data_IF_970181953220
#
_entry.id   IF_970181953220
#
_cell.length_a   1.000
_cell.length_b   1.000
_cell.length_c   1.000
_cell.angle_alpha   90.00
_cell.angle_beta   90.00
_cell.angle_gamma   90.00
#
_symmetry.space_group_name_H-M   'P 1'
#
loop_
_entity.id
_entity.type
_entity.pdbx_description
1 polymer ?
#
# COMPACT_ATOMS: atom_id res chain seq x y z
N UNK A 1 -6.48 15.25 -7.41
CA UNK A 1 -6.02 13.43 -7.32
C UNK A 1 -5.15 13.27 -8.57
N UNK A 2 -5.12 14.20 -9.71
CA UNK A 2 -4.17 13.82 -10.61
C UNK A 2 -3.00 13.29 -10.55
N UNK A 3 -2.36 14.78 -9.73
CA UNK A 3 -1.12 15.32 -9.53
C UNK A 3 -0.32 14.09 -8.54
N UNK A 4 -1.44 13.70 -7.55
CA UNK A 4 -0.72 12.80 -6.25
C UNK A 4 -0.05 11.21 -7.27
N UNK A 5 -1.32 10.80 -8.15
CA UNK A 5 -1.67 9.06 -8.97
C UNK A 5 -0.20 9.63 -9.77
N UNK A 6 0.26 11.23 -10.40
CA UNK A 6 1.73 10.91 -11.18
C UNK A 6 2.42 11.06 -10.21
N UNK A 7 2.83 11.46 -9.33
CA UNK A 7 3.77 11.36 -8.10
C UNK A 7 4.33 10.14 -7.60
N UNK A 8 3.08 9.10 -7.50
CA UNK A 8 3.09 7.58 -7.38
C UNK A 8 3.61 7.10 -8.78
N UNK A 9 3.52 7.46 -9.50
CA UNK A 9 3.55 6.46 -10.84
C UNK A 9 5.36 7.07 -11.60
N UNK A 10 5.65 8.06 -10.68
CA UNK A 10 7.24 8.29 -10.81
C UNK A 10 8.15 7.57 -10.17
N UNK A 11 7.43 7.81 -9.02
CA UNK A 11 8.06 6.99 -7.75
C UNK A 11 8.22 5.33 -8.06
N UNK A 12 7.03 4.88 -8.43
CA UNK A 12 7.80 3.42 -8.97
C UNK A 12 8.41 2.85 -10.29
N UNK A 13 9.34 3.77 -10.56
CA UNK A 13 10.39 4.15 -11.08
C UNK A 13 11.52 3.58 -10.46
N UNK A 14 11.71 4.10 -8.86
CA UNK A 14 12.52 3.71 -7.89
C UNK A 14 13.26 2.66 -7.88
N UNK A 15 14.44 2.32 -7.66
CA UNK A 15 14.20 0.57 -8.00
C UNK A 15 14.26 -0.16 -6.44
N UNK A 16 13.85 0.63 -5.16
CA UNK A 16 13.53 0.76 -4.23
C UNK A 16 11.97 0.59 -3.85
N UNK A 17 11.47 1.07 -4.21
CA UNK A 17 9.76 0.97 -4.64
C UNK A 17 8.82 0.28 -5.15
N UNK A 18 7.94 -0.40 -4.74
CA UNK A 18 7.34 -1.59 -5.40
C UNK A 18 6.12 -0.78 -4.96
N UNK A 19 4.94 -0.91 -6.26
CA UNK A 19 3.54 0.04 -6.36
C UNK A 19 2.55 -0.92 -6.71
N UNK A 20 1.85 -1.24 -6.18
CA UNK A 20 0.87 -2.38 -7.06
C UNK A 20 -0.72 -1.52 -6.41
N UNK A 21 -1.53 -1.83 -7.27
CA UNK A 21 -3.01 -1.54 -7.21
C UNK A 21 -4.06 -2.82 -6.74
N UNK A 22 -4.63 -2.47 -5.73
CA UNK A 22 -5.62 -3.26 -5.60
C UNK A 22 -6.98 -3.01 -5.77
N UNK A 23 -7.40 -3.54 -6.96
CA UNK A 23 -8.83 -3.35 -7.68
C UNK A 23 -10.00 -3.67 -6.78
N UNK A 24 -11.17 -2.74 -6.69
CA UNK A 24 -12.13 -2.71 -6.13
C UNK A 24 -13.34 -3.77 -6.29
N UNK A 25 -12.95 -4.65 -7.70
CA UNK A 25 -13.12 -6.21 -7.98
C UNK A 25 -13.08 -6.65 -6.59
N UNK A 26 -11.91 -7.49 -6.42
CA UNK A 26 -11.38 -8.08 -5.39
C UNK A 26 -12.26 -8.27 -3.67
N UNK A 27 -13.68 -7.53 -3.88
CA UNK A 27 -14.47 -7.38 -2.84
C UNK A 27 -13.72 -7.75 -1.84
N UNK A 28 -14.09 -8.02 -0.51
CA UNK A 28 -13.84 -8.19 0.71
C UNK A 28 -12.29 -8.30 0.48
N UNK A 29 -11.68 -7.48 1.57
CA UNK A 29 -10.17 -8.42 1.70
C UNK A 29 -9.79 -7.67 2.85
N UNK A 30 -8.83 -8.85 3.34
CA UNK A 30 -8.41 -8.87 4.81
C UNK A 30 -7.94 -7.29 5.74
N UNK A 31 -7.86 -6.08 4.57
CA UNK A 31 -7.30 -4.74 5.40
C UNK A 31 -8.79 -3.64 5.65
N UNK A 32 -9.94 -4.60 5.17
CA UNK A 32 -10.90 -3.72 5.22
C UNK A 32 -11.62 -2.91 6.52
N UNK A 33 -11.45 -1.19 6.66
CA UNK A 33 -11.24 -0.69 7.31
C UNK A 33 -10.44 -0.43 8.41
N UNK A 34 -8.61 -0.18 8.08
CA UNK A 34 -7.73 -0.04 8.32
C UNK A 34 -6.16 -0.57 7.80
N UNK A 35 -5.85 0.73 7.45
CA UNK A 35 -4.24 1.39 7.03
C UNK A 35 -3.09 0.90 8.10
N UNK A 36 -2.39 -0.06 7.61
CA UNK A 36 -1.04 0.14 8.40
C UNK A 36 -0.25 -0.42 7.76
N UNK A 37 1.02 0.07 8.71
CA UNK A 37 2.70 0.11 7.84
C UNK A 37 3.14 -0.92 8.44
N UNK A 38 4.27 -1.65 7.84
CA UNK A 38 4.72 -2.73 8.43
C UNK A 38 6.45 -2.00 8.24
N UNK A 39 6.90 -1.44 9.43
CA UNK A 39 8.73 -1.03 9.61
C UNK A 39 9.35 -2.14 9.67
N UNK A 40 10.37 -2.04 9.26
CA UNK A 40 11.62 -2.84 9.08
C UNK A 40 13.13 -1.38 9.69
N UNK A 41 13.19 -1.52 10.91
CA UNK A 41 14.55 -0.52 11.41
C UNK A 41 15.68 -1.01 10.76
N UNK A 42 16.79 -0.57 10.20
CA UNK A 42 18.22 -0.68 10.16
C UNK A 42 18.82 -0.95 10.80
N UNK A 43 19.06 0.02 11.72
CA UNK A 43 19.88 -0.06 12.81
C UNK A 43 19.88 -0.96 14.05
N UNK A 44 18.95 -1.47 14.18
CA UNK A 44 18.78 -2.57 15.52
C UNK A 44 17.98 -3.88 14.90
N UNK A 45 17.23 -3.82 12.92
CA UNK A 45 16.60 -5.04 12.81
C UNK A 45 15.32 -5.30 13.15
N UNK A 46 14.80 -4.40 14.73
CA UNK A 46 13.40 -4.44 15.15
C UNK A 46 12.20 -3.99 13.64
N UNK A 47 11.67 -4.77 13.86
CA UNK A 47 10.34 -4.56 12.74
C UNK A 47 8.93 -4.26 13.85
N UNK A 48 8.19 -3.32 13.73
CA UNK A 48 7.22 -2.56 14.32
C UNK A 48 6.05 -2.67 13.44
N UNK A 49 4.36 -3.19 13.37
CA UNK A 49 3.56 -2.49 12.66
C UNK A 49 3.63 -0.44 13.45
N UNK A 50 2.74 0.20 12.18
CA UNK A 50 2.35 1.42 12.69
C UNK A 50 1.04 1.30 12.47
N UNK A 51 0.05 1.64 12.96
CA UNK A 51 -1.12 2.15 12.88
C UNK A 51 -1.61 3.16 13.71
N UNK A 52 -2.56 4.24 12.59
CA UNK A 52 -2.40 5.60 12.63
C UNK A 52 -4.29 5.38 12.41
N UNK A 53 -4.49 6.16 13.80
CA UNK A 53 -5.96 7.03 13.34
C UNK A 53 -5.97 8.37 13.74
N UNK A 54 -7.35 9.60 13.57
CA UNK A 54 -6.92 10.53 13.34
C UNK A 54 -6.34 11.61 14.68
N UNK A 55 -6.62 10.81 15.70
CA UNK A 55 -5.72 11.29 16.77
C UNK A 55 -4.77 10.82 17.75
N UNK A 56 -4.49 9.32 16.89
CA UNK A 56 -3.23 8.74 17.80
C UNK A 56 -2.73 7.24 16.98
N UNK A 57 -1.34 7.43 17.63
CA UNK A 57 -0.95 6.03 16.48
C UNK A 57 -0.12 5.45 17.68
N UNK A 58 -0.30 3.89 17.05
CA UNK A 58 0.12 2.55 17.80
C UNK A 58 1.43 2.35 17.34
N UNK A 59 2.39 1.51 18.21
CA UNK A 59 3.54 1.12 17.16
C UNK A 59 3.66 -0.87 17.88
N UNK A 60 3.09 -1.86 17.44
CA UNK A 60 2.95 -3.08 17.78
C UNK A 60 4.26 -3.44 17.48
N UNK A 61 5.07 -3.50 18.39
CA UNK A 61 6.25 -4.62 18.01
C UNK A 61 6.21 -5.67 18.79
N UNK A 62 5.25 -6.10 19.02
CA UNK A 62 4.98 -7.63 20.00
C UNK A 62 4.68 -8.76 19.05
N UNK A 63 5.60 -10.28 18.83
CA UNK A 63 5.54 -10.91 17.42
C UNK A 63 4.48 -11.35 17.44
N UNK A 64 3.26 -11.53 18.08
CA UNK A 64 2.05 -12.16 16.94
C UNK A 64 1.30 -11.12 16.58
N UNK A 65 1.49 -9.30 16.68
CA UNK A 65 0.97 -8.52 16.01
C UNK A 65 1.78 -8.64 15.08
N UNK A 66 2.73 -8.07 14.58
CA UNK A 66 3.97 -8.84 13.54
C UNK A 66 3.54 -9.73 12.66
N UNK A 67 2.75 -10.64 13.58
CA UNK A 67 2.42 -12.20 12.83
C UNK A 67 1.47 -12.12 11.83
N UNK A 68 0.48 -11.15 12.32
CA UNK A 68 -0.98 -11.33 12.20
C UNK A 68 -1.18 -10.20 11.05
N UNK A 69 -0.14 -8.98 11.06
CA UNK A 69 -0.08 -8.03 10.08
C UNK A 69 0.47 -8.27 8.80
N UNK A 70 1.58 -9.04 8.74
CA UNK A 70 2.29 -9.67 8.07
C UNK A 70 1.77 -10.36 7.31
N UNK A 71 0.46 -11.52 7.66
CA UNK A 71 -0.30 -12.24 6.86
C UNK A 71 -1.36 -11.90 5.91
N UNK A 72 -1.73 -10.59 6.43
CA UNK A 72 -2.73 -9.75 6.14
C UNK A 72 -1.88 -8.72 5.07
N UNK A 73 -0.88 -8.54 5.08
CA UNK A 73 -0.18 -7.71 3.74
C UNK A 73 0.38 -8.95 2.48
N UNK A 74 0.34 -9.89 3.37
CA UNK A 74 0.80 -10.97 2.27
C UNK A 74 -0.25 -11.04 1.54
N UNK A 75 -1.84 -11.11 1.96
CA UNK A 75 -2.56 -11.00 1.23
C UNK A 75 -3.46 -10.47 0.42
N UNK A 76 -3.35 -9.03 0.98
CA UNK A 76 -3.44 -8.31 0.30
C UNK A 76 -2.51 -7.93 -1.07
N UNK A 77 -1.06 -8.27 -0.87
CA UNK A 77 -0.04 -8.15 -2.07
C UNK A 77 -0.56 -9.27 -3.04
N UNK A 78 -0.99 -10.36 -2.94
CA UNK A 78 -1.26 -12.09 -3.70
C UNK A 78 -2.63 -11.16 -4.11
N UNK A 79 -3.49 -10.38 -3.70
CA UNK A 79 -5.04 -10.50 -4.59
C UNK A 79 -4.59 -8.92 -5.13
N UNK A 80 -3.62 -7.87 -4.99
CA UNK A 80 -3.13 -6.88 -5.85
C UNK A 80 -3.01 -7.26 -7.35
N UNK A 81 -3.18 -6.46 -8.32
CA UNK A 81 -2.30 -6.61 -9.46
C UNK A 81 -0.77 -6.68 -9.34
N UNK A 82 -0.35 -7.02 -10.72
CA UNK A 82 0.89 -7.00 -10.86
C UNK A 82 1.32 -5.95 -11.03
N UNK A 83 2.63 -5.86 -11.15
CA UNK A 83 3.45 -4.25 -11.31
C UNK A 83 2.92 -3.48 -12.42
N UNK A 84 2.89 -4.04 -13.61
CA UNK A 84 3.14 -3.82 -14.82
C UNK A 84 1.86 -3.44 -15.02
N UNK A 85 0.39 -4.28 -14.82
CA UNK A 85 -0.73 -3.91 -14.70
C UNK A 85 -1.25 -2.94 -13.58
N UNK A 86 -0.94 -2.79 -12.08
CA UNK A 86 -0.89 -1.74 -11.54
C UNK A 86 -0.11 0.02 -12.69
N UNK A 87 0.38 -0.25 -12.67
CA UNK A 87 1.03 0.86 -13.82
C UNK A 87 0.10 1.85 -14.81
N UNK A 88 -0.13 0.13 -15.30
CA UNK A 88 -1.17 0.31 -16.42
C UNK A 88 -2.70 1.35 -16.15
N UNK A 89 -3.15 0.76 -14.99
CA UNK A 89 -4.06 1.24 -14.38
C UNK A 89 -4.40 2.43 -13.45
N UNK A 90 -2.86 2.82 -13.33
CA UNK A 90 -2.76 4.08 -12.51
C UNK A 90 -2.72 5.38 -13.66
N UNK A 91 -1.45 5.11 -15.16
CA UNK A 91 -1.88 5.40 -16.33
C UNK A 91 -3.33 5.77 -16.91
N UNK A 92 -4.09 4.66 -16.90
CA UNK A 92 -5.05 5.30 -17.19
C UNK A 92 -6.70 5.91 -16.11
N UNK A 93 -6.03 5.84 -14.77
CA UNK A 93 -6.91 6.58 -14.12
C UNK A 93 -6.49 8.07 -14.03
N UNK A 94 -5.22 8.34 -14.67
CA UNK A 94 -4.19 9.82 -14.85
C UNK A 94 -5.13 10.65 -15.85
N UNK A 95 -5.08 9.63 -17.19
CA UNK A 95 -5.95 10.49 -18.15
C UNK A 95 -7.12 10.32 -18.17
N UNK A 96 -7.95 9.67 -17.50
CA UNK A 96 -9.67 10.37 -17.41
C UNK A 96 -9.54 11.11 -16.50
N UNK A 97 -9.28 11.15 -15.97
CA UNK A 97 -8.88 12.68 -14.96
C UNK A 97 -8.66 13.85 -15.57
N UNK A 98 -7.37 13.70 -16.87
CA UNK A 98 -7.10 14.64 -17.59
C UNK A 98 -8.19 15.22 -18.62
N UNK A 99 -9.36 14.30 -18.64
CA UNK A 99 -10.16 14.15 -19.73
C UNK A 99 -11.79 15.19 -19.17
N UNK A 100 -11.66 15.18 -17.86
CA UNK A 100 -12.99 16.10 -17.78
C UNK A 100 -12.18 17.59 -17.60
N UNK A 101 -12.59 18.14 -18.93
CA UNK A 101 -12.82 20.01 -18.89
C UNK A 101 -14.00 20.89 -19.30
#
# INVERSE_FOLDING_TARGET
MREQLELLRELADLQHVTLQVLPFSTGTHASMGTSFTILRLHSNGKRTVYVEDLTSADHLGRPHHLDTYTRVYDRLRMAALGLNESQSVLTQVIDELGTGR
#
